data_IF_626054443401
#
_entry.id   IF_626054443401
#
_cell.length_a   1.000
_cell.length_b   1.000
_cell.length_c   1.000
_cell.angle_alpha   90.00
_cell.angle_beta   90.00
_cell.angle_gamma   90.00
#
_symmetry.space_group_name_H-M   'P 1'
#
loop_
_entity.id
_entity.type
_entity.pdbx_description
1 polymer ?
#
# COMPACT_ATOMS: atom_id res chain seq x y z
N UNK A 1 34.71 24.43 16.49
CA UNK A 1 35.29 22.88 16.63
C UNK A 1 34.57 22.45 18.01
N UNK A 2 33.57 22.40 17.43
CA UNK A 2 32.54 21.98 18.69
C UNK A 2 31.71 21.03 18.49
N UNK A 3 31.76 20.57 16.95
CA UNK A 3 30.38 20.21 16.11
C UNK A 3 30.72 18.36 16.87
N UNK A 4 31.80 17.48 17.44
CA UNK A 4 32.25 16.06 17.56
C UNK A 4 31.53 15.69 18.82
N UNK A 5 31.44 16.74 19.86
CA UNK A 5 30.82 16.20 21.15
C UNK A 5 29.47 16.30 21.53
N UNK A 6 28.36 16.24 21.00
CA UNK A 6 27.35 15.72 20.42
C UNK A 6 26.69 15.38 19.87
N UNK A 7 27.15 13.94 19.20
CA UNK A 7 27.19 13.12 18.53
C UNK A 7 26.62 12.00 19.77
N UNK A 8 25.31 11.61 19.93
CA UNK A 8 25.01 10.83 20.71
C UNK A 8 25.65 9.44 20.54
N UNK A 9 26.45 8.65 20.79
CA UNK A 9 26.91 7.78 21.18
C UNK A 9 25.85 6.28 20.88
N UNK A 10 24.70 6.67 21.47
CA UNK A 10 23.54 5.93 22.03
C UNK A 10 22.50 5.27 21.06
N UNK A 11 22.58 6.42 20.13
CA UNK A 11 21.51 5.96 19.10
C UNK A 11 22.23 4.73 18.07
N UNK A 12 21.52 3.60 18.81
CA UNK A 12 21.72 2.17 17.48
C UNK A 12 21.68 2.83 15.99
N UNK A 13 22.27 2.91 15.18
CA UNK A 13 22.50 3.06 13.91
C UNK A 13 20.82 2.12 13.34
N UNK A 14 20.62 3.04 12.33
CA UNK A 14 19.07 2.27 12.04
C UNK A 14 19.42 0.69 11.62
N UNK A 15 18.83 -0.46 12.21
CA UNK A 15 19.33 -1.52 11.93
C UNK A 15 19.35 -1.39 10.47
N UNK A 16 20.44 -2.08 10.07
CA UNK A 16 21.25 -2.29 8.20
C UNK A 16 20.43 -2.75 7.84
N UNK A 17 18.85 -2.60 6.90
CA UNK A 17 17.77 -3.23 6.61
C UNK A 17 18.20 -3.86 5.07
N UNK A 18 18.63 -4.62 4.92
CA UNK A 18 18.60 -5.07 3.04
C UNK A 18 18.03 -4.56 2.43
N UNK A 19 16.96 -3.71 2.83
CA UNK A 19 16.13 -3.51 1.89
C UNK A 19 15.49 -1.68 2.79
N UNK A 20 15.75 -0.92 2.70
CA UNK A 20 14.80 0.33 3.15
C UNK A 20 13.43 0.45 2.47
N UNK A 21 12.61 0.61 3.80
CA UNK A 21 10.99 0.44 3.69
C UNK A 21 10.80 1.88 2.53
N UNK A 22 9.46 1.90 1.96
CA UNK A 22 8.91 2.71 1.62
C UNK A 22 8.05 3.87 2.82
N UNK A 23 8.00 4.75 2.46
CA UNK A 23 7.02 5.48 2.96
C UNK A 23 5.22 5.11 2.83
N UNK A 24 4.88 4.94 4.19
CA UNK A 24 3.60 4.19 4.01
C UNK A 24 2.38 5.31 3.57
N UNK A 25 2.79 6.77 3.73
CA UNK A 25 1.66 8.05 2.60
C UNK A 25 2.43 7.52 1.50
N UNK A 26 3.27 7.33 1.15
CA UNK A 26 2.91 7.23 -0.02
C UNK A 26 2.29 6.40 -0.86
N UNK A 27 2.74 5.20 -0.55
CA UNK A 27 1.15 3.82 -0.97
C UNK A 27 -0.14 4.55 -1.23
N UNK A 28 -0.30 5.88 -0.74
CA UNK A 28 -1.69 6.12 -1.10
C UNK A 28 -1.81 6.44 -2.95
N UNK A 29 -0.42 7.03 -3.78
CA UNK A 29 -0.26 6.30 -5.24
C UNK A 29 -1.14 5.52 -5.70
N UNK A 30 -0.23 4.29 -5.68
CA UNK A 30 -0.58 2.97 -6.20
C UNK A 30 -2.28 2.59 -5.92
N UNK A 31 -2.45 3.42 -4.31
CA UNK A 31 -4.19 2.62 -3.93
C UNK A 31 -5.07 3.10 -5.09
N UNK A 32 -4.94 4.65 -5.47
CA UNK A 32 -5.78 5.18 -6.36
C UNK A 32 -5.43 5.06 -7.95
N UNK A 33 -4.17 4.57 -7.92
CA UNK A 33 -4.37 4.46 -9.60
C UNK A 33 -4.39 3.03 -9.59
N UNK A 34 -3.83 2.13 -9.03
CA UNK A 34 -3.87 0.79 -9.25
C UNK A 34 -4.80 -0.01 -8.33
N UNK A 35 -5.61 0.44 -7.91
CA UNK A 35 -6.45 0.44 -6.78
C UNK A 35 -6.12 -0.90 -5.44
N UNK A 36 -6.91 -1.63 -4.84
CA UNK A 36 -6.81 -2.62 -3.63
C UNK A 36 -5.82 -3.66 -3.92
N UNK A 37 -5.92 -4.06 -4.99
CA UNK A 37 -4.64 -4.99 -5.61
C UNK A 37 -3.53 -4.78 -5.37
N UNK A 38 -2.83 -3.60 -6.16
CA UNK A 38 -1.85 -2.91 -5.74
C UNK A 38 -1.27 -2.52 -4.69
N UNK A 39 -2.09 -1.79 -4.18
CA UNK A 39 -1.92 -1.19 -2.50
C UNK A 39 -1.57 -2.26 -1.88
N UNK A 40 -2.46 -3.43 -2.01
CA UNK A 40 -2.14 -4.83 -0.76
C UNK A 40 -0.59 -5.26 -1.36
N UNK A 41 -0.27 -5.46 -1.85
CA UNK A 41 0.79 -6.10 -2.81
C UNK A 41 1.67 -5.61 -2.23
N UNK A 42 1.96 -4.19 -2.60
CA UNK A 42 3.45 -2.90 -2.00
C UNK A 42 3.22 -2.68 -0.30
N UNK A 43 1.59 -2.95 0.09
CA UNK A 43 1.57 -2.93 1.72
C UNK A 43 2.49 -4.22 2.30
N UNK A 44 1.87 -5.34 1.81
CA UNK A 44 2.62 -6.60 2.51
C UNK A 44 3.91 -6.48 2.89
N UNK A 45 4.55 -6.29 0.94
CA UNK A 45 5.99 -5.84 1.09
C UNK A 45 6.69 -5.25 2.41
N UNK A 46 6.27 -3.66 1.97
CA UNK A 46 6.37 -3.05 2.75
C UNK A 46 6.40 -3.34 4.42
N UNK A 47 5.08 -3.72 4.44
CA UNK A 47 5.48 -4.61 6.06
C UNK A 47 6.34 -5.81 6.55
N UNK A 48 7.04 -6.44 5.25
CA UNK A 48 8.18 -7.49 5.56
C UNK A 48 9.10 -6.37 5.67
N UNK A 49 9.69 -5.48 4.78
CA UNK A 49 10.72 -4.39 4.82
C UNK A 49 10.55 -3.63 6.48
N UNK A 50 9.75 -3.49 6.97
CA UNK A 50 9.35 -2.86 8.61
C UNK A 50 9.03 -3.81 9.56
N UNK A 51 8.89 -5.21 9.44
CA UNK A 51 8.83 -6.51 10.06
C UNK A 51 7.69 -6.39 10.86
N UNK A 52 6.66 -5.91 10.20
CA UNK A 52 5.74 -5.41 11.16
C UNK A 52 4.95 -6.91 11.53
N UNK A 53 4.04 -7.30 12.70
CA UNK A 53 3.50 -8.02 13.09
C UNK A 53 2.80 -8.50 12.52
N UNK A 54 2.79 -10.02 12.20
CA UNK A 54 1.58 -10.96 11.48
C UNK A 54 -0.07 -10.50 11.50
N UNK A 55 -0.47 -10.57 13.06
CA UNK A 55 -1.57 -10.12 12.89
C UNK A 55 -2.26 -8.27 11.87
N UNK A 56 -0.76 -7.66 11.72
CA UNK A 56 -0.96 -6.24 10.61
C UNK A 56 -0.97 -6.71 9.69
N UNK A 57 -0.12 -7.53 8.89
CA UNK A 57 -0.21 -8.01 7.87
C UNK A 57 -1.39 -8.81 7.80
N UNK A 58 -2.50 -9.97 8.29
CA UNK A 58 -3.23 -10.34 7.93
C UNK A 58 -4.45 -9.30 7.78
N UNK A 59 -4.40 -8.31 8.70
CA UNK A 59 -5.54 -6.76 8.88
C UNK A 59 -5.19 -6.32 6.98
N UNK A 60 -3.71 -6.14 7.00
CA UNK A 60 -3.76 -5.47 4.94
C UNK A 60 -4.20 -6.56 4.20
N UNK A 61 -4.10 -7.83 4.64
CA UNK A 61 -4.39 -8.81 3.25
C UNK A 61 -5.91 -8.74 3.05
N UNK A 62 -6.23 -8.87 4.88
CA UNK A 62 -8.40 -9.15 4.58
C UNK A 62 -8.88 -8.06 3.82
N UNK A 63 -8.25 -6.72 4.31
CA UNK A 63 -9.27 -5.58 3.79
C UNK A 63 -9.08 -5.59 2.49
N UNK A 64 -7.40 -6.34 2.20
CA UNK A 64 -7.00 -6.36 0.34
C UNK A 64 -8.35 -6.84 -0.33
N UNK A 65 -8.68 -8.48 -0.03
CA UNK A 65 -9.56 -9.38 0.11
C UNK A 65 -11.05 -8.80 -0.25
N UNK A 66 -11.33 -8.43 0.67
CA UNK A 66 -12.80 -7.71 0.95
C UNK A 66 -12.89 -6.47 0.42
N UNK A 67 -11.77 -5.63 0.23
CA UNK A 67 -11.94 -4.28 -1.00
C UNK A 67 -11.90 -4.80 -2.67
N UNK A 68 -11.15 -6.15 -2.86
CA UNK A 68 -11.40 -6.51 -4.49
C UNK A 68 -12.69 -7.74 -4.24
N UNK A 69 -13.16 -8.02 -3.29
CA UNK A 69 -14.38 -8.79 -3.36
C UNK A 69 -15.51 -7.76 -3.75
N UNK A 70 -15.53 -6.27 -2.73
CA UNK A 70 -16.76 -5.53 -2.57
C UNK A 70 -16.80 -4.77 -4.66
N UNK A 71 -15.97 -4.61 -4.82
CA UNK A 71 -15.38 -3.87 -6.03
C UNK A 71 -15.74 -4.95 -7.41
N UNK A 72 -15.40 -6.52 -6.73
CA UNK A 72 -16.26 -7.05 -8.04
C UNK A 72 -17.43 -7.08 -7.50
N UNK A 73 -18.45 -7.51 -6.66
CA UNK A 73 -19.70 -7.30 -5.95
C UNK A 73 -20.73 -6.34 -6.55
N UNK A 74 -20.08 -4.81 -6.55
CA UNK A 74 -20.54 -3.43 -7.32
C UNK A 74 -20.28 -3.90 -8.73
N UNK A 75 -19.79 -4.64 -9.21
CA UNK A 75 -19.72 -4.07 -11.06
C UNK A 75 -20.70 -5.29 -11.15
N UNK A 76 -20.71 -6.41 -10.56
CA UNK A 76 -21.52 -7.49 -11.08
C UNK A 76 -23.16 -6.51 -10.63
N UNK A 77 -23.55 -5.86 -9.40
CA UNK A 77 -24.73 -5.61 -9.19
C UNK A 77 -24.87 -4.28 -9.63
N UNK A 78 -24.21 -3.52 -10.57
CA UNK A 78 -24.27 -2.26 -11.28
C UNK A 78 -24.31 -2.42 -12.72
N UNK A 79 -24.37 -3.57 -13.37
CA UNK A 79 -24.08 -4.52 -14.28
C UNK A 79 -25.72 -3.61 -15.73
N UNK A 80 -26.74 -2.99 -14.56
CA UNK A 80 -27.85 -2.74 -15.91
C UNK A 80 -28.00 -1.38 -15.95
N UNK A 81 -27.38 -0.48 -15.57
CA UNK A 81 -27.83 0.68 -15.73
C UNK A 81 -26.69 1.59 -16.52
N UNK A 82 -27.14 1.55 -17.88
CA UNK A 82 -26.22 1.99 -19.03
C UNK A 82 -25.58 3.83 -19.09
N UNK A 83 -25.27 3.95 -18.49
CA UNK A 83 -24.84 5.62 -17.94
C UNK A 83 -23.80 5.53 -16.84
N UNK A 84 -22.61 5.95 -17.23
CA UNK A 84 -21.91 6.93 -16.35
C UNK A 84 -21.37 5.84 -15.00
N UNK A 85 -20.54 5.01 -14.98
CA UNK A 85 -20.43 4.18 -13.99
C UNK A 85 -19.02 4.65 -13.05
N UNK A 86 -19.27 4.64 -11.69
CA UNK A 86 -17.91 5.35 -10.79
C UNK A 86 -17.29 3.82 -10.42
N UNK A 87 -16.78 3.58 -11.76
CA UNK A 87 -16.06 2.12 -10.92
C UNK A 87 -14.45 2.50 -10.52
N UNK A 88 -14.12 3.48 -11.43
CA UNK A 88 -13.12 3.81 -10.84
C UNK A 88 -12.73 4.67 -9.42
N UNK A 89 -13.88 5.23 -9.21
CA UNK A 89 -14.34 5.67 -8.00
C UNK A 89 -14.36 4.46 -6.80
N UNK A 90 -14.81 3.78 -6.97
CA UNK A 90 -15.21 2.50 -6.25
C UNK A 90 -14.06 1.57 -5.60
N UNK A 91 -12.83 1.56 -7.45
CA UNK A 91 -12.24 1.03 -6.77
C UNK A 91 -10.57 1.53 -5.89
N UNK A 92 -10.73 3.30 -6.22
CA UNK A 92 -10.09 4.31 -5.41
C UNK A 92 -10.52 4.27 -4.45
N UNK A 93 -11.47 4.25 -3.58
CA UNK A 93 -12.18 3.83 -2.79
C UNK A 93 -11.62 2.43 -1.93
N UNK A 94 -11.69 1.63 -2.90
CA UNK A 94 -11.53 -0.02 -1.67
C UNK A 94 -9.99 0.30 -1.53
N UNK A 95 -9.04 1.26 -2.73
CA UNK A 95 -7.62 1.09 -2.55
C UNK A 95 -7.23 1.89 -1.81
N UNK A 96 -7.76 2.72 -1.12
CA UNK A 96 -8.16 3.94 0.16
C UNK A 96 -8.13 3.40 1.04
N UNK A 97 -9.22 2.48 1.21
CA UNK A 97 -9.38 1.78 3.01
C UNK A 97 -8.20 0.73 2.90
N UNK A 98 -7.81 0.19 1.92
CA UNK A 98 -6.13 -0.41 2.39
C UNK A 98 -5.46 -0.22 2.87
N UNK A 99 -5.26 1.44 1.92
CA UNK A 99 -3.83 2.30 2.20
C UNK A 99 -3.79 2.85 3.93
N UNK A 100 -5.35 3.03 4.28
CA UNK A 100 -5.49 3.12 5.88
C UNK A 100 -5.34 2.20 7.09
N UNK A 101 -5.55 1.28 6.20
CA UNK A 101 -5.17 0.16 7.09
C UNK A 101 -3.83 -0.29 7.15
N UNK A 102 -3.21 -0.06 6.03
CA UNK A 102 -1.52 -0.21 5.89
C UNK A 102 -0.85 1.18 6.68
N UNK A 103 -0.98 2.11 6.55
CA UNK A 103 -0.59 3.49 7.37
C UNK A 103 -1.25 3.06 8.83
N UNK A 104 -2.02 3.36 9.21
CA UNK A 104 -2.70 2.39 10.31
C UNK A 104 -1.23 1.73 10.69
N UNK A 105 -1.08 0.75 10.42
CA UNK A 105 0.16 -0.31 11.14
C UNK A 105 0.80 -0.15 10.93
N UNK A 106 1.57 0.16 9.72
CA UNK A 106 3.02 0.86 9.25
C UNK A 106 3.46 2.06 10.06
N UNK A 107 2.68 2.84 10.34
CA UNK A 107 3.05 4.59 11.02
C UNK A 107 4.35 4.36 12.24
N UNK A 108 3.95 3.55 13.20
CA UNK A 108 4.67 3.46 14.33
C UNK A 108 6.00 2.45 13.99
N UNK A 109 5.99 1.40 13.35
CA UNK A 109 7.08 0.69 13.18
C UNK A 109 7.91 1.68 11.82
N UNK A 110 7.62 2.13 11.03
CA UNK A 110 8.17 3.39 10.22
C UNK A 110 9.04 4.38 10.86
N UNK A 111 7.69 5.15 11.79
CA UNK A 111 8.47 6.58 12.51
C UNK A 111 9.78 5.67 13.74
N UNK A 112 9.49 4.86 13.94
CA UNK A 112 10.83 3.79 14.61
C UNK A 112 12.28 4.18 14.13
N UNK A 113 11.90 3.32 12.59
CA UNK A 113 13.18 3.76 11.47
C UNK A 113 13.53 5.28 11.14
N UNK A 114 12.98 5.68 11.19
CA UNK A 114 13.26 6.93 10.83
C UNK A 114 13.68 7.61 12.14
N UNK A 115 13.45 7.51 13.33
CA UNK A 115 14.07 7.85 14.53
C UNK A 115 15.76 7.09 14.49
N UNK A 116 15.86 6.21 14.18
CA UNK A 116 17.14 5.39 14.73
C UNK A 116 17.77 6.03 13.28
N UNK A 117 17.35 6.74 12.29
CA UNK A 117 18.65 7.78 11.03
C UNK A 117 17.79 6.86 10.05
N UNK A 118 17.24 6.27 9.94
CA UNK A 118 16.63 5.42 8.76
C UNK A 118 16.32 6.10 7.40
N UNK A 119 16.27 6.16 6.25
CA UNK A 119 16.06 6.72 5.28
C UNK A 119 15.48 5.70 4.24
N UNK A 120 13.98 6.54 4.03
CA UNK A 120 12.80 5.57 3.07
C UNK A 120 13.48 5.65 1.53
N UNK A 121 13.43 4.44 1.28
CA UNK A 121 13.26 3.83 -0.12
C UNK A 121 12.43 4.81 -0.75
N UNK A 122 12.62 5.38 -2.37
CA UNK A 122 11.73 5.70 -3.25
C UNK A 122 10.63 4.51 -4.08
N UNK A 123 9.62 5.05 -3.44
CA UNK A 123 8.26 3.80 -3.95
C UNK A 123 8.30 4.48 -5.44
N UNK A 124 8.94 5.05 -6.73
CA UNK A 124 8.42 5.88 -7.85
C UNK A 124 8.41 4.81 -8.90
N UNK A 125 9.45 3.62 -8.94
CA UNK A 125 9.62 2.38 -10.08
C UNK A 125 8.61 1.31 -9.80
N UNK A 126 8.90 1.20 -8.39
CA UNK A 126 7.77 -0.17 -7.55
C UNK A 126 6.34 0.39 -7.57
N UNK A 127 6.25 1.53 -7.63
CA UNK A 127 4.71 1.77 -7.36
C UNK A 127 4.20 1.97 -8.76
N UNK A 128 4.73 2.35 -9.91
CA UNK A 128 4.98 2.61 -11.42
C UNK A 128 4.29 1.30 -11.58
N UNK A 129 5.40 0.44 -11.21
CA UNK A 129 5.43 -0.99 -11.67
C UNK A 129 4.17 -1.44 -11.21
N UNK A 130 3.87 -1.64 -10.05
CA UNK A 130 2.32 -1.79 -9.72
C UNK A 130 1.42 -1.80 -9.90
N UNK A 131 1.05 -0.67 -10.54
CA UNK A 131 -0.31 0.40 -10.68
C UNK A 131 0.08 -0.43 -12.35
N UNK A 132 0.71 -0.72 -13.01
CA UNK A 132 1.05 -1.08 -14.40
C UNK A 132 0.24 -2.41 -14.51
N UNK A 133 0.87 -3.37 -13.56
CA UNK A 133 0.70 -4.72 -13.80
C UNK A 133 -0.59 -5.28 -12.88
N UNK A 134 -0.50 -4.65 -11.93
CA UNK A 134 -1.25 -5.23 -10.97
C UNK A 134 -2.98 -5.08 -11.03
N UNK A 135 -2.77 -3.39 -11.14
CA UNK A 135 -3.51 -2.48 -11.58
C UNK A 135 -4.31 -2.75 -12.98
N UNK A 136 -3.59 -2.95 -13.99
CA UNK A 136 -4.03 -3.51 -15.32
C UNK A 136 -4.91 -5.02 -15.01
N UNK A 137 -4.40 -5.90 -14.39
CA UNK A 137 -5.05 -7.45 -14.13
C UNK A 137 -5.91 -6.50 -13.68
N UNK A 138 -6.43 -6.20 -12.74
CA UNK A 138 -7.54 -6.01 -11.88
C UNK A 138 -8.24 -5.67 -12.21
N UNK A 139 -7.80 -4.32 -13.47
CA UNK A 139 -9.28 -3.52 -14.72
C UNK A 139 -9.54 -4.80 -16.00
N UNK A 140 -8.28 -5.56 -16.23
CA UNK A 140 -8.99 -7.15 -17.17
C UNK A 140 -9.80 -7.53 -16.24
N UNK A 141 -10.08 -8.02 -14.97
CA UNK A 141 -10.36 -8.61 -14.34
C UNK A 141 -12.22 -8.23 -14.09
N UNK A 142 -12.36 -6.71 -13.51
CA UNK A 142 -13.28 -6.30 -13.42
C UNK A 142 -13.90 -6.21 -15.26
N UNK A 143 -13.37 -6.02 -15.83
CA UNK A 143 -14.11 -5.99 -17.21
C UNK A 143 -14.32 -7.32 -17.76
N UNK A 144 -13.75 -8.45 -17.49
CA UNK A 144 -14.11 -9.81 -17.87
C UNK A 144 -15.46 -9.79 -16.74
N UNK A 145 -15.55 -9.86 -15.40
CA UNK A 145 -16.81 -10.00 -14.61
C UNK A 145 -17.76 -8.85 -15.04
N UNK A 146 -17.91 -7.55 -15.81
CA UNK A 146 -18.76 -6.68 -16.59
C UNK A 146 -19.53 -7.28 -17.83
N UNK A 147 -18.58 -8.31 -18.23
CA UNK A 147 -19.49 -8.73 -19.48
C UNK A 147 -19.19 -10.17 -19.52
N UNK A 148 -19.68 -10.92 -18.26
CA UNK A 148 -19.67 -12.28 -17.58
C UNK A 148 -21.19 -12.66 -17.44
#
# INVERSE_FOLDING_TARGET
MADDLFTPTIAPAAYETRRPPWRPQSLIFPAVFGGPTAVTVLALLNGRRLRVSRPAQMAVLGTGLVGLLARLAMTLAIVDDGAGRPVRLVGALAGALVWLVAAATQKRPFRSYELRGGQPASLWLPGLGAVLLLGFTEAVLVFLVAVA
#
